data_IF_134206040923
#
_entry.id   IF_134206040923
#
_cell.length_a   1.000
_cell.length_b   1.000
_cell.length_c   1.000
_cell.angle_alpha   90.00
_cell.angle_beta   90.00
_cell.angle_gamma   90.00
#
_symmetry.space_group_name_H-M   'P 1'
#
loop_
_entity.id
_entity.type
_entity.pdbx_description
1 polymer ?
#
# COMPACT_ATOMS: atom_id res chain seq x y z
N UNK A 1 45.21 44.55 -33.36
CA UNK A 1 44.29 43.62 -32.11
C UNK A 1 45.08 43.09 -32.07
N UNK A 2 45.79 42.39 -31.00
CA UNK A 2 47.37 41.67 -30.36
C UNK A 2 46.37 40.39 -30.07
N UNK A 3 47.39 39.19 -30.05
CA UNK A 3 47.07 37.29 -30.03
C UNK A 3 46.34 37.42 -28.36
N UNK A 4 46.91 38.07 -27.81
CA UNK A 4 46.20 38.27 -26.20
C UNK A 4 44.72 38.65 -26.32
N UNK A 5 44.29 39.59 -26.87
CA UNK A 5 43.04 40.08 -26.58
C UNK A 5 42.36 38.58 -27.21
N UNK A 6 42.59 38.12 -28.48
CA UNK A 6 41.70 37.30 -28.86
C UNK A 6 41.36 35.98 -28.09
N UNK A 7 42.32 35.69 -27.17
CA UNK A 7 42.60 34.26 -26.23
C UNK A 7 41.90 34.44 -25.34
N UNK A 8 41.62 35.90 -24.58
CA UNK A 8 40.82 36.27 -23.55
C UNK A 8 39.53 36.18 -23.81
N UNK A 9 38.62 36.65 -25.08
CA UNK A 9 37.72 36.57 -25.74
C UNK A 9 37.34 35.05 -25.51
N UNK A 10 37.93 34.22 -26.08
CA UNK A 10 38.15 32.64 -26.20
C UNK A 10 37.18 31.93 -25.08
N UNK A 11 38.70 32.41 -23.92
CA UNK A 11 38.23 31.77 -22.52
C UNK A 11 36.56 32.09 -21.81
N UNK A 12 36.54 33.67 -22.13
CA UNK A 12 35.46 34.50 -21.33
C UNK A 12 34.21 33.54 -22.03
N UNK A 13 34.27 33.51 -23.21
CA UNK A 13 33.24 32.59 -23.83
C UNK A 13 32.81 31.36 -23.78
N UNK A 14 33.90 30.88 -23.69
CA UNK A 14 33.58 28.93 -23.18
C UNK A 14 33.51 29.07 -21.27
N UNK A 15 33.75 30.07 -20.73
CA UNK A 15 32.93 29.95 -19.20
C UNK A 15 31.73 30.14 -19.15
N UNK A 16 31.46 31.46 -20.11
CA UNK A 16 29.84 31.73 -19.92
C UNK A 16 29.16 31.13 -20.40
N UNK A 17 29.56 29.91 -21.59
CA UNK A 17 28.72 28.60 -21.96
C UNK A 17 28.92 27.61 -21.27
N UNK A 18 29.95 27.29 -20.08
CA UNK A 18 29.88 26.21 -19.20
C UNK A 18 28.91 26.52 -17.90
N UNK A 19 29.01 27.88 -17.65
CA UNK A 19 27.83 28.79 -16.88
C UNK A 19 26.60 28.74 -17.58
N UNK A 20 26.01 28.72 -18.37
CA UNK A 20 24.75 28.70 -18.78
C UNK A 20 24.23 27.10 -19.05
N UNK A 21 25.49 26.06 -19.20
CA UNK A 21 25.25 24.49 -18.98
C UNK A 21 24.74 24.59 -18.12
N UNK A 22 25.72 24.84 -16.76
CA UNK A 22 25.21 24.20 -15.62
C UNK A 22 24.18 25.04 -14.82
N UNK A 23 23.90 26.05 -15.35
CA UNK A 23 22.00 26.45 -14.63
C UNK A 23 21.03 25.92 -15.32
N UNK A 24 21.10 25.40 -16.81
CA UNK A 24 20.22 24.48 -17.58
C UNK A 24 19.97 23.11 -16.69
N UNK A 25 21.05 22.97 -16.39
CA UNK A 25 20.95 21.40 -15.19
C UNK A 25 20.56 21.55 -14.04
N UNK A 26 20.59 22.40 -13.59
CA UNK A 26 20.21 23.01 -11.97
C UNK A 26 18.60 23.02 -12.03
N UNK A 27 17.74 23.19 -13.27
CA UNK A 27 16.71 23.67 -13.18
C UNK A 27 15.98 22.63 -13.60
N UNK A 28 16.65 20.98 -13.87
CA UNK A 28 16.00 19.99 -14.74
C UNK A 28 15.60 18.88 -13.42
N UNK A 29 15.77 19.13 -12.57
CA UNK A 29 15.54 18.16 -11.44
C UNK A 29 14.25 19.12 -10.13
N UNK A 30 12.87 18.41 -10.85
CA UNK A 30 12.36 18.46 -10.10
C UNK A 30 11.46 16.67 -9.46
N UNK A 31 12.22 16.73 -9.13
CA UNK A 31 11.23 15.24 -8.23
C UNK A 31 10.03 15.65 -7.33
N UNK A 32 9.40 15.46 -8.50
CA UNK A 32 7.77 15.40 -7.68
C UNK A 32 7.68 14.36 -6.46
N UNK A 33 8.57 14.64 -5.36
CA UNK A 33 8.25 13.45 -4.18
C UNK A 33 7.16 13.74 -3.71
N UNK A 34 5.81 13.56 -4.61
CA UNK A 34 4.71 13.36 -4.35
C UNK A 34 4.43 11.81 -3.64
N UNK A 35 4.85 10.85 -2.53
CA UNK A 35 4.43 10.00 -1.52
C UNK A 35 2.72 10.20 -2.31
N UNK A 36 2.75 10.00 -3.04
CA UNK A 36 0.69 9.52 -3.23
C UNK A 36 0.84 8.23 -1.84
N UNK A 37 0.24 9.47 -0.34
CA UNK A 37 -0.20 8.49 0.64
C UNK A 37 -1.72 7.94 -0.06
N UNK A 38 -1.38 6.66 -0.12
CA UNK A 38 -2.82 6.10 0.16
C UNK A 38 -3.81 6.33 0.85
N UNK A 39 -4.81 6.78 0.78
CA UNK A 39 -6.12 7.29 1.50
C UNK A 39 -6.50 6.58 2.66
N UNK A 40 -6.23 6.45 3.52
CA UNK A 40 -6.23 5.46 4.96
C UNK A 40 -6.66 3.87 4.34
N UNK A 41 -5.17 3.34 4.25
CA UNK A 41 -5.10 2.20 4.58
C UNK A 41 -5.23 1.71 6.06
N UNK A 42 -6.63 1.53 6.44
CA UNK A 42 -6.88 1.03 7.81
C UNK A 42 -6.08 -0.26 8.25
N UNK A 43 -5.62 -0.78 6.97
CA UNK A 43 -5.24 -2.19 7.51
C UNK A 43 -3.68 -2.39 6.92
N UNK A 44 -2.45 -3.29 7.47
CA UNK A 44 -1.73 -3.36 7.32
C UNK A 44 -0.83 -4.65 7.17
N UNK A 45 -0.29 -5.11 6.07
CA UNK A 45 0.32 -6.63 6.02
C UNK A 45 1.31 -7.19 6.79
N UNK A 46 0.76 -7.43 7.85
CA UNK A 46 1.78 -8.23 8.98
C UNK A 46 1.98 -9.58 9.00
N UNK A 47 2.15 -10.53 7.65
CA UNK A 47 2.33 -12.16 7.56
C UNK A 47 2.39 -11.70 6.47
N UNK A 48 3.50 -12.69 5.58
CA UNK A 48 3.63 -13.65 4.21
C UNK A 48 2.88 -14.90 4.26
N UNK A 49 2.07 -15.80 4.11
CA UNK A 49 2.21 -16.93 3.86
C UNK A 49 1.59 -17.40 5.02
N UNK A 50 0.32 -16.81 5.64
CA UNK A 50 0.00 -17.30 6.97
C UNK A 50 -1.41 -16.84 6.98
N UNK A 51 -2.00 -17.90 7.23
CA UNK A 51 -3.50 -18.39 7.55
C UNK A 51 -4.33 -17.82 8.57
N UNK A 52 -4.98 -17.52 9.13
CA UNK A 52 -6.30 -18.15 10.02
C UNK A 52 -6.16 -19.31 10.52
N UNK A 53 -6.44 -19.38 11.87
CA UNK A 53 -6.89 -20.66 12.01
C UNK A 53 -8.53 -21.06 12.27
N UNK A 54 -8.92 -22.28 11.75
CA UNK A 54 -10.41 -22.30 11.45
C UNK A 54 -11.47 -21.51 13.17
N UNK A 55 -10.53 -21.64 14.15
CA UNK A 55 -11.30 -21.68 15.17
C UNK A 55 -10.95 -20.35 15.65
N UNK A 56 -10.66 -19.09 14.88
CA UNK A 56 -10.51 -18.27 14.77
C UNK A 56 -11.04 -17.33 13.71
N UNK A 57 -11.55 -18.01 12.83
CA UNK A 57 -12.22 -17.30 11.76
C UNK A 57 -13.36 -17.41 11.85
N UNK A 58 -13.93 -16.32 12.22
CA UNK A 58 -15.92 -15.78 12.40
C UNK A 58 -16.37 -16.19 11.07
N UNK A 59 -15.84 -15.44 9.89
CA UNK A 59 -16.66 -15.25 8.67
C UNK A 59 -15.72 -15.97 7.23
N UNK A 60 -16.49 -16.35 6.93
CA UNK A 60 -15.54 -16.26 5.31
C UNK A 60 -15.92 -15.75 4.13
N UNK A 61 -15.18 -15.16 3.32
CA UNK A 61 -16.07 -14.78 1.84
C UNK A 61 -15.35 -14.71 0.60
N UNK A 62 -15.99 -15.16 -0.07
CA UNK A 62 -15.50 -15.40 -1.50
C UNK A 62 -15.34 -14.04 -2.12
N UNK A 63 -14.49 -13.50 -2.28
CA UNK A 63 -14.03 -12.20 -3.15
C UNK A 63 -12.13 -12.57 -3.76
N UNK A 64 -12.26 -12.08 -4.61
CA UNK A 64 -10.75 -12.08 -5.62
C UNK A 64 -10.20 -10.70 -4.99
N UNK A 65 -10.54 -9.57 -4.38
CA UNK A 65 -10.44 -8.42 -4.13
C UNK A 65 -9.85 -7.92 -2.61
N UNK A 66 -8.83 -7.90 -2.69
CA UNK A 66 -7.94 -7.71 -1.04
C UNK A 66 -8.74 -6.38 -0.45
N UNK A 67 -9.04 -5.00 -1.25
CA UNK A 67 -9.77 -3.93 -0.90
C UNK A 67 -11.41 -4.00 -0.95
N UNK A 68 -11.96 -5.38 -1.15
CA UNK A 68 -13.41 -5.81 -0.68
C UNK A 68 -13.01 -6.38 0.42
N UNK A 69 -12.04 -6.90 1.34
CA UNK A 69 -11.84 -7.93 2.05
C UNK A 69 -11.59 -6.93 3.44
N UNK A 70 -10.97 -5.67 2.73
CA UNK A 70 -10.70 -5.05 3.58
C UNK A 70 -11.71 -4.05 4.06
N UNK A 71 -13.05 -3.78 2.78
CA UNK A 71 -14.10 -2.47 3.29
C UNK A 71 -15.06 -3.97 4.12
N UNK A 72 -15.36 -5.21 3.85
CA UNK A 72 -16.06 -6.36 4.64
C UNK A 72 -15.50 -6.16 6.38
N UNK A 73 -14.46 -6.17 6.54
CA UNK A 73 -13.59 -6.01 7.95
C UNK A 73 -13.79 -5.06 8.53
N UNK A 74 -13.69 -3.85 7.52
CA UNK A 74 -13.48 -2.37 8.23
C UNK A 74 -15.15 -2.44 8.66
N UNK A 75 -16.36 -2.77 8.03
CA UNK A 75 -17.46 -2.38 8.04
C UNK A 75 -18.23 -3.48 9.20
N UNK A 76 -17.14 -4.07 9.82
CA UNK A 76 -17.66 -5.29 10.78
C UNK A 76 -16.66 -4.72 12.06
N UNK A 77 -17.74 -4.26 13.01
CA UNK A 77 -17.14 -3.77 14.98
C UNK A 77 -15.76 -4.73 15.13
N UNK A 78 -16.23 -6.04 14.99
CA UNK A 78 -15.59 -7.08 15.78
C UNK A 78 -14.04 -7.55 14.96
N UNK A 79 -14.33 -7.03 13.64
CA UNK A 79 -13.08 -7.75 12.83
C UNK A 79 -11.74 -6.43 13.39
N UNK A 80 -10.74 -7.39 13.40
CA UNK A 80 -9.11 -6.94 14.09
C UNK A 80 -8.51 -6.91 13.15
N UNK A 81 -8.64 -8.49 12.46
CA UNK A 81 -7.74 -9.23 11.62
C UNK A 81 -8.09 -10.36 10.11
N UNK A 82 -7.76 -9.94 9.38
CA UNK A 82 -8.38 -10.74 8.03
C UNK A 82 -7.38 -11.86 7.38
N UNK A 83 -7.63 -12.49 7.21
CA UNK A 83 -6.72 -13.37 6.13
C UNK A 83 -6.91 -13.22 4.66
N UNK A 84 -6.13 -13.18 3.62
CA UNK A 84 -6.59 -13.03 1.98
C UNK A 84 -5.81 -13.75 1.20
N UNK A 85 -6.54 -14.75 0.00
CA UNK A 85 -6.26 -15.79 -0.40
C UNK A 85 -5.55 -15.17 -1.64
N UNK A 86 -4.28 -15.01 -1.79
CA UNK A 86 -3.38 -13.97 -2.76
C UNK A 86 -3.44 -14.99 -4.42
N UNK A 87 -3.42 -16.30 -4.25
CA UNK A 87 -2.54 -17.38 -5.20
C UNK A 87 -3.77 -17.59 -5.43
N UNK A 88 -4.36 -18.44 -6.79
CA UNK A 88 -4.96 -19.55 -7.81
C UNK A 88 -5.64 -20.15 -6.59
N UNK A 89 -4.46 -20.72 -6.11
CA UNK A 89 -5.30 -21.53 -4.72
C UNK A 89 -5.92 -21.26 -3.65
N UNK A 90 -5.57 -20.00 -3.25
CA UNK A 90 -6.26 -19.62 -2.29
C UNK A 90 -7.52 -18.63 -2.47
N UNK A 91 -7.95 -19.00 -3.69
CA UNK A 91 -9.05 -18.71 -4.06
C UNK A 91 -9.69 -17.61 -4.37
N UNK A 92 -9.09 -16.52 -3.45
CA UNK A 92 -9.88 -15.23 -3.28
C UNK A 92 -10.95 -15.28 -2.12
N UNK A 93 -10.39 -15.88 -1.42
CA UNK A 93 -10.63 -16.27 0.15
C UNK A 93 -10.36 -15.17 0.88
N UNK A 94 -11.53 -14.40 1.53
CA UNK A 94 -11.30 -13.40 2.39
C UNK A 94 -12.32 -13.81 4.24
N UNK A 95 -10.96 -14.34 5.16
CA UNK A 95 -10.97 -15.27 6.35
C UNK A 95 -10.66 -13.71 7.09
N UNK A 96 -12.12 -13.39 8.05
CA UNK A 96 -11.99 -12.30 9.09
C UNK A 96 -12.34 -13.17 10.50
N UNK A 97 -11.07 -12.08 11.54
CA UNK A 97 -11.05 -12.72 12.88
C UNK A 97 -11.23 -11.41 13.88
N UNK A 98 -11.99 -12.02 14.41
CA UNK A 98 -12.07 -10.48 15.70
C UNK A 98 -10.73 -10.64 17.07
N UNK A 99 -10.07 -11.65 16.55
CA UNK A 99 -8.67 -11.66 17.50
C UNK A 99 -7.48 -11.05 17.01
N UNK A 100 -7.08 -9.99 18.07
CA UNK A 100 -5.53 -9.05 16.89
C UNK A 100 -4.71 -10.16 17.15
N UNK A 101 -4.12 -10.03 16.25
CA UNK A 101 -2.51 -10.58 15.90
C UNK A 101 -1.53 -10.06 16.02
N UNK A 102 -0.56 -10.04 16.68
CA UNK A 102 0.67 -8.97 16.71
C UNK A 102 1.29 -9.85 15.98
N UNK A 103 2.26 -9.27 15.44
CA UNK A 103 3.26 -8.82 13.98
C UNK A 103 4.81 -8.85 14.25
N UNK A 104 4.90 -8.69 16.02
CA UNK A 104 6.24 -8.63 16.47
C UNK A 104 7.14 -9.47 16.32
N UNK A 105 6.40 -10.74 15.83
CA UNK A 105 7.40 -11.95 15.70
C UNK A 105 7.28 -12.25 13.94
N UNK A 106 8.54 -12.91 13.14
CA UNK A 106 8.48 -13.18 11.92
C UNK A 106 7.04 -14.35 11.81
N UNK A 107 6.88 -14.95 12.36
CA UNK A 107 5.75 -15.88 12.13
C UNK A 107 4.28 -15.10 13.56
N UNK A 108 3.39 -14.94 13.16
CA UNK A 108 2.28 -14.73 14.47
C UNK A 108 2.49 -15.58 15.16
N UNK A 109 1.79 -15.52 16.30
CA UNK A 109 1.06 -16.88 17.22
C UNK A 109 0.20 -16.76 16.51
N UNK A 110 -0.31 -18.45 16.47
CA UNK A 110 -1.72 -19.23 16.45
C UNK A 110 -1.95 -18.47 15.29
N UNK A 111 -0.99 -18.64 13.89
CA UNK A 111 -1.43 -18.46 12.51
C UNK A 111 -1.09 -20.05 12.30
N UNK A 112 -1.23 -20.02 11.34
CA UNK A 112 -1.16 -21.56 10.02
C UNK A 112 -0.34 -20.88 9.34
N UNK A 113 0.75 -21.80 8.85
CA UNK A 113 1.62 -21.27 7.78
C UNK A 113 1.32 -21.70 6.50
N UNK A 114 0.48 -21.09 5.46
CA UNK A 114 0.01 -21.37 4.14
C UNK A 114 0.19 -20.50 2.96
N UNK A 115 1.20 -20.27 1.70
CA UNK A 115 1.70 -19.77 1.29
C UNK A 115 1.04 -18.77 0.34
N UNK A 116 -0.66 -19.58 0.07
CA UNK A 116 -1.28 -18.84 -0.59
C UNK A 116 -2.61 -17.81 0.14
N UNK A 117 -1.91 -17.67 1.58
CA UNK A 117 -2.50 -16.73 2.33
C UNK A 117 -1.68 -15.59 2.71
N UNK A 118 -2.10 -14.36 2.35
CA UNK A 118 -1.51 -13.29 2.97
C UNK A 118 -2.33 -12.67 4.85
N UNK A 119 -1.64 -12.25 5.80
CA UNK A 119 -2.35 -11.78 6.88
C UNK A 119 -1.98 -10.56 7.09
N UNK A 120 -2.99 -9.67 7.48
CA UNK A 120 -4.01 -8.13 7.81
C UNK A 120 -4.71 -7.70 8.99
N UNK A 121 -3.52 -6.81 9.34
CA UNK A 121 -4.18 -6.38 11.10
C UNK A 121 -5.12 -5.07 10.61
N UNK A 122 -5.75 -4.31 11.31
CA UNK A 122 -6.16 -3.14 11.72
C UNK A 122 -5.36 -2.16 12.26
N UNK A 123 -5.09 -1.65 11.92
CA UNK A 123 -4.24 0.03 12.43
C UNK A 123 -5.42 0.68 14.01
N UNK A 124 -4.67 1.23 14.71
CA UNK A 124 -5.34 1.81 16.24
C UNK A 124 -5.65 2.67 15.29
N UNK A 125 -5.68 3.79 15.15
CA UNK A 125 -5.81 4.82 13.93
C UNK A 125 -7.34 4.44 13.08
N UNK A 126 -7.59 3.53 12.98
CA UNK A 126 -8.78 3.43 12.11
C UNK A 126 -10.50 3.60 12.79
N UNK A 127 -10.50 4.07 12.84
CA UNK A 127 -11.71 4.82 13.78
C UNK A 127 -12.88 4.69 12.49
N UNK A 128 -14.25 4.25 12.20
CA UNK A 128 -15.72 4.40 11.92
C UNK A 128 -16.14 5.77 12.18
N UNK A 129 -15.16 7.14 12.58
CA UNK A 129 -16.57 8.08 12.52
C UNK A 129 -16.34 8.89 10.97
N UNK A 130 -17.38 8.67 10.67
CA UNK A 130 -17.91 8.77 9.56
C UNK A 130 -19.37 8.76 9.09
N UNK A 131 -19.65 10.07 8.52
CA UNK A 131 -21.08 9.55 8.38
C UNK A 131 -21.95 8.58 7.63
N UNK A 132 -22.71 7.48 8.41
CA UNK A 132 -23.37 6.50 8.40
C UNK A 132 -24.35 6.88 6.23
N UNK A 133 -23.36 6.05 5.85
CA UNK A 133 -24.01 5.57 4.37
C UNK A 133 -23.80 4.42 4.22
N UNK A 134 -24.94 3.63 3.88
CA UNK A 134 -25.49 1.88 4.34
C UNK A 134 -24.39 1.36 3.07
N UNK A 135 -23.51 0.34 2.99
CA UNK A 135 -23.13 -0.15 1.72
C UNK A 135 -24.01 -0.06 0.60
N UNK A 136 -23.57 -0.58 -0.50
CA UNK A 136 -24.39 -0.63 -1.45
C UNK A 136 -24.82 -2.34 -1.13
N UNK A 137 -25.56 -2.57 -1.35
CA UNK A 137 -26.01 -4.14 -0.93
C UNK A 137 -25.76 -4.90 -2.19
N UNK A 138 -25.02 -5.91 -2.07
CA UNK A 138 -24.91 -7.02 -2.80
C UNK A 138 -26.53 -7.31 -4.16
N UNK A 139 -26.23 -6.67 -5.37
CA UNK A 139 -27.38 -7.47 -6.35
C UNK A 139 -27.24 -8.54 -6.45
N UNK A 140 -28.40 -8.83 -5.76
CA UNK A 140 -29.11 -10.09 -6.44
C UNK A 140 -28.59 -10.32 -7.64
N UNK A 141 -28.40 -11.44 -8.25
CA UNK A 141 -28.47 -12.09 -9.22
C UNK A 141 -29.56 -12.57 -9.10
N UNK A 142 -30.69 -11.73 -10.26
CA UNK A 142 -31.77 -12.43 -10.80
C UNK A 142 -31.76 -13.53 -11.90
N UNK A 143 -32.42 -14.32 -12.02
CA UNK A 143 -32.43 -15.35 -12.94
C UNK A 143 -31.08 -16.61 -13.47
#
# INVERSE_FOLDING_TARGET
>A
MTEMERKVAVIVGYQLRLLLLAVTFATAIQIDNRLVQPQHDCFERIALGAMLPFEKTFRNSDTNSLKICETLCLNDKECQTFAFGISGRGNGTCQLSANTIDATKSRPVGTIFDPDFDLYARKYNCFLDGPTNPPPKPGGKKF
#
